data_IF_264226732369
#
_entry.id   IF_264226732369
#
_cell.length_a   1.000
_cell.length_b   1.000
_cell.length_c   1.000
_cell.angle_alpha   90.00
_cell.angle_beta   90.00
_cell.angle_gamma   90.00
#
_symmetry.space_group_name_H-M   'P 1'
#
loop_
_entity.id
_entity.type
_entity.pdbx_description
1 polymer ?
#
# COMPACT_ATOMS: atom_id res chain seq x y z
N UNK A 1 13.97 5.06 -8.09
CA UNK A 1 13.00 6.06 -8.46
C UNK A 1 12.59 5.79 -6.95
N UNK A 2 12.35 6.81 -6.44
CA UNK A 2 12.14 6.75 -4.54
C UNK A 2 10.59 7.26 -4.42
N UNK A 3 9.66 5.80 -4.07
CA UNK A 3 8.50 7.07 -3.73
C UNK A 3 8.30 6.37 -2.17
N UNK A 4 7.83 7.87 -1.38
CA UNK A 4 7.70 7.24 0.05
C UNK A 4 6.75 6.27 0.50
N UNK A 5 6.57 5.53 1.59
CA UNK A 5 5.60 4.98 1.66
C UNK A 5 5.05 4.40 3.10
N UNK A 6 4.11 5.84 3.33
CA UNK A 6 3.72 5.73 5.13
C UNK A 6 3.05 4.43 5.35
N UNK A 7 3.51 3.83 6.51
CA UNK A 7 3.02 2.66 7.30
C UNK A 7 2.56 2.52 8.01
N UNK A 8 1.27 2.16 8.67
CA UNK A 8 0.03 2.19 9.25
C UNK A 8 1.18 1.45 10.65
N UNK A 9 0.75 1.70 12.25
CA UNK A 9 1.16 1.14 12.90
C UNK A 9 1.08 -0.50 13.34
N UNK A 10 -0.04 -1.09 12.63
CA UNK A 10 -0.22 -2.09 12.80
C UNK A 10 0.18 -3.40 11.44
N UNK A 11 1.07 -2.22 10.85
CA UNK A 11 1.45 -2.72 9.61
C UNK A 11 2.85 -2.58 9.36
N UNK A 12 3.90 -2.19 10.76
CA UNK A 12 5.31 -1.86 10.99
C UNK A 12 5.89 -2.89 11.88
N UNK A 13 5.37 -4.01 12.33
CA UNK A 13 6.12 -5.60 12.28
C UNK A 13 6.73 -5.78 11.10
N UNK A 14 6.11 -5.47 9.62
CA UNK A 14 6.86 -5.40 8.69
C UNK A 14 7.76 -5.32 7.85
N UNK A 15 8.46 -3.80 8.42
CA UNK A 15 8.56 -2.98 8.67
C UNK A 15 10.23 -2.78 9.23
N UNK A 16 10.21 -3.28 10.13
CA UNK A 16 10.68 -3.52 11.24
C UNK A 16 10.74 -2.19 12.08
N UNK A 17 9.52 -2.47 12.33
CA UNK A 17 9.20 -0.88 13.63
C UNK A 17 9.48 0.71 12.41
N UNK A 18 9.62 0.40 11.29
CA UNK A 18 10.10 1.87 10.32
C UNK A 18 8.40 2.52 9.75
N UNK A 19 8.19 3.75 10.15
CA UNK A 19 6.68 4.34 10.17
C UNK A 19 7.01 4.83 8.59
N UNK A 20 8.44 4.64 7.62
CA UNK A 20 8.12 5.19 6.26
C UNK A 20 8.92 4.06 5.46
N UNK A 21 8.75 3.62 4.78
CA UNK A 21 10.36 3.06 3.98
C UNK A 21 9.55 3.58 2.38
N UNK A 22 10.90 3.55 1.38
CA UNK A 22 10.89 3.84 0.15
C UNK A 22 10.79 2.64 -0.68
N UNK A 23 10.33 2.74 -1.83
CA UNK A 23 10.00 1.75 -2.78
C UNK A 23 9.51 2.30 -3.91
N UNK A 24 9.48 0.92 -4.95
CA UNK A 24 9.76 1.42 -6.28
C UNK A 24 8.31 0.70 -7.51
N UNK A 25 8.33 1.72 -8.28
CA UNK A 25 6.89 0.35 -9.03
C UNK A 25 6.09 2.15 -10.12
N UNK A 26 5.69 1.53 -11.35
CA UNK A 26 5.17 2.43 -11.88
C UNK A 26 3.61 2.77 -11.43
N UNK A 27 3.42 1.61 -10.76
CA UNK A 27 1.61 1.68 -10.49
C UNK A 27 2.01 1.34 -9.27
N UNK A 28 0.46 1.24 -8.37
CA UNK A 28 0.37 0.96 -6.91
C UNK A 28 0.85 -0.66 -7.09
N UNK A 29 0.00 -1.59 -8.07
CA UNK A 29 0.73 -2.67 -7.64
C UNK A 29 2.02 -3.14 -7.93
N UNK A 30 2.62 -2.73 -8.65
CA UNK A 30 4.23 -2.87 -8.82
C UNK A 30 5.22 -2.18 -7.39
N UNK A 31 4.52 -1.18 -6.97
CA UNK A 31 5.09 -0.73 -5.73
C UNK A 31 4.53 -1.86 -4.95
N UNK A 32 3.52 -2.59 -4.42
CA UNK A 32 3.33 -3.29 -3.52
C UNK A 32 4.02 -4.34 -3.97
N UNK A 33 4.16 -5.04 -5.12
CA UNK A 33 5.31 -5.79 -4.83
C UNK A 33 6.71 -5.85 -4.86
N UNK A 34 6.93 -4.83 -4.94
CA UNK A 34 8.52 -4.36 -4.47
C UNK A 34 8.60 -4.20 -2.79
N UNK A 35 7.32 -3.81 -2.22
CA UNK A 35 7.74 -3.35 -0.82
C UNK A 35 7.58 -5.00 -0.42
N UNK A 36 6.98 -6.05 -0.87
CA UNK A 36 7.08 -7.53 -0.60
C UNK A 36 7.92 -8.32 -0.84
N UNK A 37 8.64 -7.57 -1.23
CA UNK A 37 10.13 -8.19 -2.08
C UNK A 37 11.17 -7.73 -0.89
N UNK A 38 10.93 -6.74 0.10
CA UNK A 38 11.59 -5.98 0.65
C UNK A 38 11.13 -6.41 2.47
N UNK A 39 9.50 -6.20 2.41
CA UNK A 39 9.37 -6.52 3.81
C UNK A 39 8.25 -7.88 3.23
N UNK A 40 8.57 -8.87 3.38
CA UNK A 40 7.81 -10.33 3.14
C UNK A 40 6.61 -10.25 4.31
N UNK A 41 5.71 -10.90 3.82
CA UNK A 41 4.45 -10.55 4.52
C UNK A 41 3.28 -9.33 4.31
N UNK A 42 3.64 -8.52 3.92
CA UNK A 42 3.12 -7.02 4.04
C UNK A 42 1.89 -7.31 2.84
N UNK A 43 2.12 -7.48 1.82
CA UNK A 43 1.38 -7.80 0.48
C UNK A 43 0.20 -8.54 1.06
N UNK A 44 0.20 -9.68 1.98
CA UNK A 44 -1.05 -10.31 2.47
C UNK A 44 -2.07 -9.14 3.06
N UNK A 45 -1.40 -8.74 3.78
CA UNK A 45 -2.00 -7.41 4.48
C UNK A 45 -2.43 -6.39 3.66
N UNK A 46 -2.15 -5.74 2.85
CA UNK A 46 -2.90 -5.12 1.51
C UNK A 46 -3.94 -5.69 0.59
N UNK A 47 -3.19 -6.80 0.07
CA UNK A 47 -4.29 -7.80 -1.11
C UNK A 47 -4.90 -8.76 -0.43
N UNK A 48 -6.28 -8.49 -1.03
CA UNK A 48 -7.14 -9.98 -0.76
C UNK A 48 -7.28 -10.55 -1.95
N UNK A 49 -6.64 -12.01 -2.12
CA UNK A 49 -6.83 -12.97 -3.22
C UNK A 49 -7.41 -13.66 -2.88
N UNK A 50 -8.00 -13.88 -2.11
CA UNK A 50 -9.10 -15.06 -1.44
C UNK A 50 -9.77 -15.63 -2.56
N UNK A 51 -10.24 -14.40 -3.56
CA UNK A 51 -11.22 -15.29 -3.97
C UNK A 51 -10.62 -15.36 -5.82
N UNK A 52 -9.22 -15.00 -6.02
CA UNK A 52 -8.51 -15.29 -6.95
C UNK A 52 -8.49 -13.78 -7.63
N UNK A 53 -8.73 -13.37 -7.31
CA UNK A 53 -8.84 -11.87 -7.72
C UNK A 53 -7.94 -10.28 -7.76
N UNK A 54 -7.09 -10.60 -6.56
CA UNK A 54 -6.35 -9.76 -6.08
C UNK A 54 -6.21 -8.05 -6.35
N UNK A 55 -7.01 -7.73 -5.35
CA UNK A 55 -7.14 -6.30 -5.08
C UNK A 55 -7.09 -6.04 -3.75
N UNK A 56 -7.03 -4.33 -3.16
CA UNK A 56 -6.90 -3.84 -2.09
C UNK A 56 -8.47 -4.40 -0.99
N UNK A 57 -8.09 -4.99 0.07
CA UNK A 57 -8.50 -5.34 1.10
C UNK A 57 -9.41 -4.23 1.20
N UNK A 58 -10.74 -4.40 1.78
CA UNK A 58 -11.61 -3.91 1.99
C UNK A 58 -11.07 -2.53 2.88
N UNK A 59 -10.60 -2.95 4.01
CA UNK A 59 -10.60 -1.97 4.99
C UNK A 59 -8.76 -1.72 5.32
N UNK A 60 -8.71 -1.32 4.02
CA UNK A 60 -7.31 -0.69 3.86
C UNK A 60 -7.47 -0.02 2.80
N UNK A 61 -7.44 2.13 3.22
CA UNK A 61 -7.32 2.87 2.33
C UNK A 61 -5.76 2.99 1.90
N UNK A 62 -5.62 3.37 0.69
CA UNK A 62 -4.43 3.90 0.10
C UNK A 62 -4.43 5.38 -0.35
N UNK A 63 -3.53 5.92 -0.38
CA UNK A 63 -3.69 7.48 -1.30
C UNK A 63 -2.27 7.63 -1.73
N UNK A 64 -2.47 8.16 -2.90
CA UNK A 64 -1.27 8.80 -3.58
C UNK A 64 -1.81 10.25 -3.79
N UNK A 65 -0.58 10.86 -2.70
CA UNK A 65 -0.48 12.13 -2.45
C UNK A 65 -2.36 12.72 -2.47
N UNK A 66 -2.50 12.20 -1.13
CA UNK A 66 -3.93 12.56 -0.64
C UNK A 66 -4.99 12.24 -1.32
N UNK A 67 -4.49 11.24 -2.50
CA UNK A 67 -5.75 11.06 -3.49
C UNK A 67 -5.96 9.43 -3.02
N UNK A 68 -7.72 9.24 -2.61
CA UNK A 68 -7.90 7.87 -2.64
C UNK A 68 -7.71 6.63 -3.45
N UNK A 69 -7.00 5.71 -3.64
CA UNK A 69 -6.12 5.17 -4.98
C UNK A 69 -8.08 4.34 -6.19
N UNK A 70 -8.48 4.09 -5.25
CA UNK A 70 -10.08 3.90 -5.32
C UNK A 70 -10.54 4.63 -6.50
N UNK A 71 -10.66 6.07 -6.35
CA UNK A 71 -10.64 6.75 -7.29
C UNK A 71 -10.16 7.39 -8.47
N UNK A 72 -8.42 6.49 -8.29
CA UNK A 72 -7.92 7.21 -9.83
C UNK A 72 -6.85 5.93 -10.31
N UNK A 73 -7.89 4.66 -10.55
CA UNK A 73 -7.40 3.62 -10.67
C UNK A 73 -6.93 2.36 -9.65
N UNK A 74 -7.16 2.40 -8.84
CA UNK A 74 -6.78 1.24 -7.60
C UNK A 74 -5.40 0.46 -8.03
N UNK A 75 -5.33 -0.25 -7.68
CA UNK A 75 -4.02 -1.29 -8.05
C UNK A 75 -3.43 -0.77 -9.59
N UNK A 76 -3.95 -0.10 -10.39
CA UNK A 76 -3.36 0.43 -11.57
C UNK A 76 -2.89 1.88 -11.31
N UNK A 77 -2.89 2.51 -10.08
CA UNK A 77 -3.08 4.03 -10.61
C UNK A 77 -1.42 3.76 -10.54
N UNK A 78 -1.01 5.48 -11.26
CA UNK A 78 0.21 5.40 -11.58
C UNK A 78 1.25 5.86 -10.61
N UNK A 79 2.16 5.90 -10.58
CA UNK A 79 3.34 6.41 -9.74
C UNK A 79 4.19 6.88 -10.47
N UNK A 80 5.08 8.01 -9.58
CA UNK A 80 6.44 8.77 -10.38
C UNK A 80 6.91 8.98 -9.15
N UNK A 81 8.34 8.97 -9.39
CA UNK A 81 9.55 9.45 -8.27
C UNK A 81 9.07 10.52 -7.80
N UNK A 82 9.02 10.33 -6.37
CA UNK A 82 9.12 11.91 -5.98
C UNK A 82 6.93 11.51 -5.02
N UNK A 83 6.23 10.76 -5.22
CA UNK A 83 5.52 10.88 -4.93
C UNK A 83 4.98 10.18 -3.45
N UNK A 84 4.13 10.24 -2.91
CA UNK A 84 3.89 9.68 -1.68
C UNK A 84 2.60 8.93 -1.25
N UNK A 85 2.78 7.68 -0.97
CA UNK A 85 1.95 6.51 -0.59
C UNK A 85 2.05 6.80 0.50
N UNK A 86 0.59 6.69 0.98
CA UNK A 86 -0.03 6.53 2.66
C UNK A 86 -1.05 5.60 2.15
N UNK A 87 -0.71 4.44 3.70
CA UNK A 87 -1.58 2.92 3.58
C UNK A 87 -2.27 3.62 5.15
N UNK A 88 -3.56 3.50 5.11
CA UNK A 88 -4.49 3.30 6.21
C UNK A 88 -4.67 2.52 6.40
N UNK A 89 -5.01 1.88 7.69
CA UNK A 89 -6.22 0.63 8.17
C UNK A 89 -7.51 1.32 8.21
N UNK A 90 -8.88 0.85 7.40
CA UNK A 90 -10.26 1.72 7.50
C UNK A 90 -10.42 0.73 8.72
N UNK A 91 -10.99 2.04 9.91
CA UNK A 91 -11.32 1.65 11.35
C UNK A 91 -12.84 0.90 10.69
N UNK A 92 -13.46 -0.12 10.22
CA UNK A 92 -14.46 -0.11 9.97
C UNK A 92 -15.65 -0.66 11.43
N UNK A 93 -16.45 0.18 10.71
CA UNK A 93 -17.56 0.28 12.33
C UNK A 93 -16.78 0.86 13.14
N UNK A 94 -15.96 1.39 13.24
CA UNK A 94 -14.80 1.45 14.76
C UNK A 94 -15.15 0.51 14.98
N UNK A 95 -15.43 0.20 14.47
CA UNK A 95 -15.74 -0.58 15.49
C UNK A 95 -15.01 -0.87 15.67
#
# INVERSE_FOLDING_TARGET
MAIEVRIPTILRTYTGGEKAVDAAGDNLSALIDDLEAHHPGIKERLIDSSDGGGDLRRFVNVYINDEDVRFIGGLGASLKDGDQVVVLPAVAGGR
#
